data_IF_462106690764
#
_entry.id   IF_462106690764
#
_cell.length_a   1.000
_cell.length_b   1.000
_cell.length_c   1.000
_cell.angle_alpha   90.00
_cell.angle_beta   90.00
_cell.angle_gamma   90.00
#
_symmetry.space_group_name_H-M   'P 1'
#
loop_
_entity.id
_entity.type
_entity.pdbx_description
1 polymer ?
#
# COMPACT_ATOMS: atom_id res chain seq x y z
N UNK A 1 29.01 -41.08 -10.08
CA UNK A 1 27.25 -40.47 -10.47
C UNK A 1 26.83 -39.32 -9.62
N UNK A 2 26.91 -38.12 -9.77
CA UNK A 2 27.11 -37.11 -8.82
C UNK A 2 25.57 -36.29 -9.01
N UNK A 3 24.98 -36.58 -7.79
CA UNK A 3 23.72 -35.94 -7.72
C UNK A 3 23.55 -34.08 -7.50
N UNK A 4 23.51 -33.27 -8.68
CA UNK A 4 23.50 -31.82 -8.46
C UNK A 4 22.35 -31.72 -7.72
N UNK A 5 22.51 -30.76 -6.99
CA UNK A 5 21.69 -30.14 -5.85
C UNK A 5 20.40 -29.41 -6.84
N UNK A 6 19.17 -30.01 -6.62
CA UNK A 6 17.97 -29.02 -7.34
C UNK A 6 17.58 -28.05 -6.89
N UNK A 7 18.51 -27.03 -7.55
CA UNK A 7 18.53 -25.46 -7.33
C UNK A 7 17.14 -25.06 -8.19
N UNK A 8 16.14 -24.78 -7.10
CA UNK A 8 14.81 -25.20 -7.21
C UNK A 8 14.90 -23.24 -8.36
N UNK A 9 14.26 -23.21 -9.53
CA UNK A 9 13.82 -21.42 -9.93
C UNK A 9 13.28 -20.79 -9.01
N UNK A 10 13.86 -19.40 -9.13
CA UNK A 10 13.55 -18.89 -7.90
C UNK A 10 12.23 -18.50 -8.14
N UNK A 11 10.82 -18.87 -7.34
CA UNK A 11 9.79 -18.14 -7.48
C UNK A 11 9.91 -16.62 -7.13
N UNK A 12 9.49 -15.46 -7.84
CA UNK A 12 9.80 -14.01 -8.00
C UNK A 12 9.25 -13.25 -6.50
N UNK A 13 8.88 -14.12 -5.86
CA UNK A 13 8.23 -13.49 -4.16
C UNK A 13 8.70 -14.48 -3.21
N UNK A 14 10.64 -14.43 -3.17
CA UNK A 14 10.85 -15.14 -2.36
C UNK A 14 10.61 -14.74 -0.71
N UNK A 15 10.72 -13.74 -0.23
CA UNK A 15 10.40 -13.29 1.14
C UNK A 15 9.24 -12.74 1.31
N UNK A 16 8.35 -12.73 0.75
CA UNK A 16 6.84 -12.47 1.26
C UNK A 16 5.97 -14.32 2.21
N UNK A 17 5.65 -14.39 2.51
CA UNK A 17 4.85 -15.36 3.36
C UNK A 17 3.81 -15.86 2.42
N UNK A 18 3.68 -17.32 2.43
CA UNK A 18 3.29 -18.44 1.26
C UNK A 18 1.27 -18.12 1.70
N UNK A 19 0.99 -17.64 0.74
CA UNK A 19 -0.79 -17.33 1.29
C UNK A 19 -1.94 -18.98 1.35
N UNK A 20 -0.88 -19.80 1.37
CA UNK A 20 -1.39 -21.68 1.21
C UNK A 20 -0.76 -21.56 2.45
N UNK A 21 0.49 -22.00 2.97
CA UNK A 21 1.18 -22.18 3.78
C UNK A 21 1.24 -21.39 5.55
N UNK A 22 0.92 -19.82 4.64
CA UNK A 22 0.78 -19.24 6.21
C UNK A 22 -0.32 -17.90 6.14
N UNK A 23 -1.61 -18.58 5.37
CA UNK A 23 -2.89 -17.82 5.64
C UNK A 23 -3.15 -16.80 6.70
N UNK A 24 -2.46 -16.70 7.95
CA UNK A 24 -2.66 -16.10 9.01
C UNK A 24 -2.07 -14.90 8.74
N UNK A 25 -1.28 -14.37 8.16
CA UNK A 25 -0.36 -13.14 7.14
C UNK A 25 -1.41 -12.38 6.65
N UNK A 26 -2.06 -13.13 5.92
CA UNK A 26 -3.65 -12.42 4.93
C UNK A 26 -4.92 -12.34 5.55
N UNK A 27 -5.23 -12.71 6.59
CA UNK A 27 -5.92 -13.12 6.89
C UNK A 27 -7.18 -11.83 7.31
N UNK A 28 -8.15 -11.49 6.70
CA UNK A 28 -9.07 -10.42 6.78
C UNK A 28 -8.19 -8.65 6.91
N UNK A 29 -6.61 -9.10 5.83
CA UNK A 29 -5.98 -7.44 5.19
C UNK A 29 -6.85 -7.01 4.29
N UNK A 30 -7.35 -7.43 3.28
CA UNK A 30 -8.48 -7.08 2.45
C UNK A 30 -9.48 -5.48 3.02
N UNK A 31 -10.36 -5.88 4.48
CA UNK A 31 -10.74 -5.09 4.93
C UNK A 31 -10.22 -4.76 5.83
N UNK A 32 -8.74 -4.65 6.49
CA UNK A 32 -8.33 -4.13 7.66
C UNK A 32 -7.84 -2.84 6.38
N UNK A 33 -7.14 -3.02 5.15
CA UNK A 33 -6.38 -2.00 4.25
C UNK A 33 -7.94 -1.36 3.96
N UNK A 34 -8.90 -1.47 3.99
CA UNK A 34 -10.10 -0.26 3.40
C UNK A 34 -10.61 0.64 4.77
N UNK A 35 -10.26 0.03 5.83
CA UNK A 35 -10.87 0.58 7.20
C UNK A 35 -9.60 1.36 7.16
N UNK A 36 -8.30 1.33 6.78
CA UNK A 36 -7.32 1.81 7.20
C UNK A 36 -7.22 3.10 6.14
N UNK A 37 -7.89 2.38 4.82
CA UNK A 37 -8.03 4.01 3.91
C UNK A 37 -8.95 5.00 4.22
N UNK A 38 -9.94 4.55 4.97
CA UNK A 38 -10.90 5.53 5.42
C UNK A 38 -10.20 6.39 6.48
N UNK A 39 -9.57 5.83 7.29
CA UNK A 39 -8.52 6.41 8.12
C UNK A 39 -7.66 7.45 7.77
N UNK A 40 -7.11 6.96 6.67
CA UNK A 40 -5.68 7.67 6.05
C UNK A 40 -6.40 9.04 5.29
N UNK A 41 -7.57 8.51 4.74
CA UNK A 41 -8.74 9.77 3.98
C UNK A 41 -9.17 10.77 4.89
N UNK A 42 -9.53 10.36 6.10
CA UNK A 42 -9.99 11.21 6.92
C UNK A 42 -9.14 12.38 7.49
N UNK A 43 -7.67 12.12 7.75
CA UNK A 43 -5.73 12.13 7.87
C UNK A 43 -6.07 13.27 7.60
N UNK A 44 -5.73 12.90 5.88
CA UNK A 44 -5.36 13.83 5.19
C UNK A 44 -6.03 14.60 4.72
N UNK A 45 -7.78 14.50 4.58
CA UNK A 45 -8.69 15.39 4.80
C UNK A 45 -8.91 16.67 5.92
N UNK A 46 -8.25 16.40 6.96
CA UNK A 46 -8.29 17.54 8.16
C UNK A 46 -6.64 17.74 7.86
N UNK A 47 -5.75 17.68 7.25
CA UNK A 47 -4.50 17.90 7.02
C UNK A 47 -4.68 19.04 6.27
N UNK A 48 -5.61 18.99 5.18
CA UNK A 48 -5.75 19.61 3.44
C UNK A 48 -7.01 20.84 4.55
N UNK A 49 -7.53 21.12 5.39
CA UNK A 49 -8.55 21.89 5.62
C UNK A 49 -8.03 22.63 6.92
N UNK A 50 -6.54 22.12 7.37
CA UNK A 50 -5.29 22.68 8.14
C UNK A 50 -4.51 23.88 7.33
N UNK A 51 -4.10 23.09 6.15
CA UNK A 51 -3.24 23.74 4.95
C UNK A 51 -4.41 25.19 4.43
N UNK A 52 -5.96 24.52 4.18
CA UNK A 52 -6.27 25.91 4.05
C UNK A 52 -6.29 27.57 3.98
N UNK A 53 -6.16 27.83 5.64
CA UNK A 53 -5.88 29.15 5.46
C UNK A 53 -4.48 29.70 4.55
N UNK A 54 -3.88 28.97 5.06
CA UNK A 54 -2.21 29.16 4.23
C UNK A 54 -2.33 29.19 2.57
N UNK A 55 -3.47 28.84 2.34
CA UNK A 55 -3.50 29.12 0.35
C UNK A 55 -4.45 30.11 0.67
N UNK A 56 -5.27 31.13 1.66
CA UNK A 56 -5.95 32.30 1.32
C UNK A 56 -7.34 31.74 0.61
N UNK A 57 -7.28 30.46 1.21
CA UNK A 57 -8.68 29.90 0.85
C UNK A 57 -8.86 29.11 -0.95
N UNK A 58 -7.61 29.80 -1.45
CA UNK A 58 -8.38 29.74 -2.69
C UNK A 58 -8.29 27.96 -3.03
N UNK A 59 -7.44 27.05 -2.21
CA UNK A 59 -7.44 25.75 -2.49
C UNK A 59 -9.32 25.38 -2.82
N UNK A 60 -10.19 25.41 -2.35
CA UNK A 60 -11.46 25.42 -2.79
C UNK A 60 -11.72 25.20 -3.84
N UNK A 61 -10.81 25.72 -4.94
CA UNK A 61 -11.29 25.91 -6.15
C UNK A 61 -10.25 24.54 -6.58
N UNK A 62 -9.84 24.12 -6.37
CA UNK A 62 -8.54 22.92 -6.73
C UNK A 62 -7.94 22.07 -5.87
N UNK A 63 -9.33 21.69 -4.84
CA UNK A 63 -9.52 20.83 -3.68
C UNK A 63 -9.14 19.11 -3.96
N UNK A 64 -9.49 18.92 -5.18
CA UNK A 64 -8.48 17.52 -5.28
C UNK A 64 -7.03 17.69 -5.20
N UNK A 65 -7.16 18.63 -6.24
CA UNK A 65 -5.43 18.53 -6.38
C UNK A 65 -4.31 18.78 -5.24
N UNK A 66 -4.99 20.00 -4.58
CA UNK A 66 -4.35 19.69 -2.67
C UNK A 66 -4.29 18.52 -2.39
N UNK A 67 -5.43 17.93 -2.35
CA UNK A 67 -5.69 16.54 -1.29
C UNK A 67 -4.96 15.46 -1.90
N UNK A 68 -4.56 15.25 -3.22
CA UNK A 68 -3.71 14.45 -4.27
C UNK A 68 -2.73 14.77 -3.61
N UNK A 69 -2.02 16.08 -3.25
CA UNK A 69 -0.91 16.25 -2.97
C UNK A 69 0.05 16.19 -1.51
N UNK A 70 -1.26 16.60 -0.62
CA UNK A 70 -0.93 16.62 0.93
C UNK A 70 -0.93 14.69 1.25
N UNK A 71 -1.95 14.06 0.46
CA UNK A 71 -2.55 12.84 0.26
C UNK A 71 -0.99 11.74 0.21
N UNK A 72 -0.27 12.27 -1.11
CA UNK A 72 0.88 11.82 -1.79
C UNK A 72 2.14 11.74 -0.56
N UNK A 73 2.31 13.42 0.14
CA UNK A 73 2.98 13.11 1.15
C UNK A 73 3.21 12.96 2.20
N UNK A 74 1.98 12.84 2.75
CA UNK A 74 1.74 11.97 3.95
C UNK A 74 1.76 10.47 4.07
N UNK A 75 1.37 9.62 2.70
CA UNK A 75 1.54 8.14 2.19
C UNK A 75 3.18 8.13 2.04
N UNK A 76 3.62 8.84 1.30
CA UNK A 76 5.17 8.54 1.20
C UNK A 76 6.28 8.87 2.43
N UNK A 77 5.75 9.85 3.04
CA UNK A 77 6.67 9.89 4.53
C UNK A 77 6.00 8.74 5.39
N UNK A 78 5.14 8.44 5.34
CA UNK A 78 4.69 7.30 6.68
C UNK A 78 5.13 5.82 5.91
N UNK A 79 5.13 5.84 4.88
CA UNK A 79 5.62 4.23 3.93
C UNK A 79 7.14 4.13 4.21
N UNK A 80 7.53 5.37 3.70
CA UNK A 80 8.91 5.48 3.88
C UNK A 80 9.87 4.76 5.20
N UNK A 81 9.20 5.46 6.38
CA UNK A 81 9.88 5.62 7.82
C UNK A 81 9.14 4.41 8.34
N UNK A 82 8.03 3.76 7.99
CA UNK A 82 7.21 2.95 9.05
C UNK A 82 7.28 1.65 8.09
N UNK A 83 7.01 1.63 6.82
CA UNK A 83 6.30 0.42 6.02
C UNK A 83 4.97 -0.05 6.17
N UNK A 84 4.41 1.48 7.07
CA UNK A 84 3.01 1.24 7.29
C UNK A 84 2.66 2.65 7.26
N UNK A 85 1.27 3.38 6.66
CA UNK A 85 0.59 4.57 7.03
C UNK A 85 -0.36 4.56 8.41
N UNK A 86 -0.36 5.57 9.01
CA UNK A 86 -1.03 5.73 10.20
C UNK A 86 -2.46 4.64 10.41
N UNK A 87 -2.99 4.55 9.12
CA UNK A 87 -4.19 4.24 8.95
C UNK A 87 -4.28 2.74 9.73
N UNK A 88 -2.48 2.27 8.23
CA UNK A 88 -2.38 0.89 8.39
C UNK A 88 -1.64 0.02 9.78
N UNK A 89 -1.02 0.98 10.25
CA UNK A 89 -0.61 0.58 11.94
C UNK A 89 -1.54 0.78 12.71
N UNK A 90 -3.01 1.24 12.91
CA UNK A 90 -3.97 1.43 13.90
C UNK A 90 -4.73 0.26 13.38
N UNK A 91 -4.58 -0.38 12.71
CA UNK A 91 -5.32 -1.60 11.46
C UNK A 91 -4.65 -2.49 12.20
N UNK A 92 -3.17 -3.08 12.74
CA UNK A 92 -2.26 -4.02 12.81
C UNK A 92 -1.06 -4.20 11.23
N UNK A 93 -1.92 -3.53 10.23
CA UNK A 93 -1.13 -4.32 8.94
C UNK A 93 0.42 -3.34 8.31
N UNK A 94 1.14 -3.97 8.17
CA UNK A 94 2.17 -3.54 6.99
C UNK A 94 2.42 -4.06 6.05
N UNK A 95 2.96 -2.88 4.96
CA UNK A 95 3.47 -3.35 3.78
C UNK A 95 4.83 -4.14 3.35
N UNK A 96 5.23 -5.00 3.04
CA UNK A 96 6.65 -5.39 2.75
C UNK A 96 6.66 -5.63 1.21
N UNK A 97 7.87 -5.26 1.16
CA UNK A 97 8.69 -5.39 -0.19
C UNK A 97 9.16 -6.50 -0.73
N UNK A 98 9.25 -7.11 -1.61
CA UNK A 98 9.41 -8.52 -2.33
C UNK A 98 10.14 -9.71 -1.63
N UNK A 99 11.30 -9.01 -1.27
CA UNK A 99 12.06 -10.03 -0.54
C UNK A 99 11.83 -9.95 0.88
N UNK A 100 10.28 -9.25 1.41
CA UNK A 100 9.89 -9.89 2.90
C UNK A 100 10.15 -8.45 3.82
N UNK A 101 11.31 -7.78 3.30
CA UNK A 101 11.76 -6.18 3.91
C UNK A 101 10.87 -5.31 4.25
N UNK A 102 11.33 -3.94 4.79
CA UNK A 102 10.52 -2.56 4.85
C UNK A 102 10.76 -2.45 3.49
N UNK A 103 9.65 -1.02 3.01
CA UNK A 103 9.87 -0.52 2.05
C UNK A 103 11.34 0.23 1.83
N UNK A 104 12.00 0.28 0.91
CA UNK A 104 12.91 1.48 0.86
C UNK A 104 11.70 2.48 0.28
N UNK A 105 12.54 4.19 0.58
CA UNK A 105 12.26 5.24 0.04
C UNK A 105 11.78 5.38 -1.42
N UNK A 106 12.13 4.41 -2.45
CA UNK A 106 11.91 4.04 -3.67
C UNK A 106 10.81 3.52 -4.01
N UNK A 107 11.07 2.53 -3.19
CA UNK A 107 9.71 1.53 -3.48
C UNK A 107 8.11 2.08 -2.53
N UNK A 108 8.59 2.43 -1.79
CA UNK A 108 7.39 3.48 -1.38
C UNK A 108 7.01 4.69 -2.25
N UNK A 109 7.90 5.65 -2.77
CA UNK A 109 7.18 6.54 -3.87
C UNK A 109 6.61 6.03 -4.84
N UNK A 110 7.00 4.74 -5.86
CA UNK A 110 6.83 3.80 -6.40
C UNK A 110 5.20 3.51 -6.09
N UNK A 111 4.93 3.13 -5.15
CA UNK A 111 3.94 2.58 -4.60
C UNK A 111 2.99 3.74 -4.78
N UNK A 112 3.26 4.94 -3.99
CA UNK A 112 2.10 6.03 -3.64
C UNK A 112 1.82 6.13 -5.15
N UNK A 113 2.89 6.69 -6.20
CA UNK A 113 2.72 7.05 -7.60
C UNK A 113 1.88 6.09 -8.00
N UNK A 114 1.90 5.10 -7.64
CA UNK A 114 1.10 4.04 -8.64
C UNK A 114 -0.34 3.66 -8.41
N UNK A 115 -0.77 4.39 -6.78
CA UNK A 115 -1.95 4.28 -5.91
C UNK A 115 -2.32 5.78 -6.40
N UNK A 116 -1.94 6.27 -6.50
CA UNK A 116 -1.84 8.54 -7.09
C UNK A 116 -2.31 8.29 -8.48
N UNK A 117 -1.89 7.38 -9.38
CA UNK A 117 -2.60 7.03 -10.98
C UNK A 117 -3.98 6.31 -10.75
N UNK A 118 -3.90 5.60 -10.22
CA UNK A 118 -5.07 4.98 -9.89
C UNK A 118 -6.41 5.34 -9.09
N UNK A 119 -5.83 5.96 -8.58
CA UNK A 119 -6.90 7.14 -7.99
C UNK A 119 -7.14 7.98 -9.27
N UNK A 120 -6.08 9.14 -9.57
CA UNK A 120 -6.73 9.78 -11.08
C UNK A 120 -7.47 8.97 -12.49
N UNK A 121 -7.40 8.12 -12.37
CA UNK A 121 -7.92 7.02 -13.24
C UNK A 121 -9.02 6.14 -12.94
N UNK A 122 -10.32 6.20 -12.67
CA UNK A 122 -11.02 5.72 -12.65
C UNK A 122 -10.97 3.82 -12.70
N UNK A 123 -11.06 3.16 -13.15
CA UNK A 123 -10.50 2.11 -13.93
C UNK A 123 -10.02 1.60 -12.87
N UNK A 124 -8.90 1.88 -13.39
CA UNK A 124 -7.53 1.57 -12.38
C UNK A 124 -7.87 1.07 -11.13
N UNK A 125 -8.35 2.14 -10.22
CA UNK A 125 -8.80 1.58 -8.80
C UNK A 125 -9.98 0.53 -8.94
N UNK A 126 -11.07 0.28 -9.44
CA UNK A 126 -11.23 -0.90 -9.36
C UNK A 126 -11.12 -1.93 -9.53
N UNK A 127 -10.04 -2.38 -10.61
CA UNK A 127 -9.19 -3.31 -10.94
C UNK A 127 -8.30 -3.60 -9.65
N UNK A 128 -7.84 -2.46 -9.24
CA UNK A 128 -7.04 -2.56 -7.66
C UNK A 128 -7.60 -3.72 -6.96
N UNK A 129 -9.53 -2.99 -6.54
CA UNK A 129 -10.11 -3.73 -5.85
C UNK A 129 -10.29 -4.66 -5.98
N UNK A 130 -10.61 -5.20 -7.12
CA UNK A 130 -10.72 -7.25 -7.82
C UNK A 130 -9.55 -7.61 -7.52
N UNK A 131 -8.51 -7.34 -7.86
CA UNK A 131 -7.22 -7.76 -7.82
C UNK A 131 -7.16 -8.37 -6.58
N UNK A 132 -7.28 -7.45 -5.50
CA UNK A 132 -6.87 -7.63 -3.65
C UNK A 132 -8.25 -8.27 -3.34
N UNK A 133 -9.39 -8.79 -4.05
CA UNK A 133 -10.65 -9.91 -3.50
C UNK A 133 -9.97 -11.30 -4.08
N UNK A 134 -9.52 -11.19 -5.32
CA UNK A 134 -9.46 -12.81 -5.91
C UNK A 134 -8.30 -13.21 -5.57
N UNK A 135 -6.87 -12.38 -5.33
CA UNK A 135 -5.55 -13.01 -4.90
C UNK A 135 -5.28 -13.33 -3.93
N UNK A 136 -4.61 -14.32 -3.15
CA UNK A 136 -4.19 -15.02 -2.49
C UNK A 136 -3.98 -14.33 -0.76
N UNK A 137 -2.81 -13.27 -1.55
CA UNK A 137 -1.95 -12.42 -0.99
C UNK A 137 -3.06 -10.81 -0.67
N UNK A 138 -4.16 -10.32 -1.06
CA UNK A 138 -4.47 -9.32 -1.22
C UNK A 138 -3.99 -8.32 -1.90
N UNK A 139 -3.38 -8.12 -3.08
CA UNK A 139 -2.26 -7.56 -3.92
C UNK A 139 -3.49 -6.51 -4.83
N UNK A 140 -3.21 -5.53 -4.44
CA UNK A 140 -3.90 -4.51 -5.29
C UNK A 140 -3.19 -4.20 -6.86
N UNK A 141 -3.51 -3.49 -7.70
CA UNK A 141 -2.91 -3.52 -8.75
C UNK A 141 -1.42 -3.14 -8.53
N UNK A 142 -1.37 -1.65 -7.79
CA UNK A 142 0.50 -1.09 -7.65
C UNK A 142 1.51 -2.40 -6.55
N UNK A 143 0.85 -2.92 -6.13
CA UNK A 143 1.08 -4.28 -5.30
C UNK A 143 1.36 -5.21 -6.21
N UNK A 144 1.05 -5.84 -6.89
CA UNK A 144 1.19 -6.50 -8.35
C UNK A 144 2.23 -6.20 -8.96
N UNK A 145 2.45 -4.66 -9.32
CA UNK A 145 3.34 -4.37 -10.39
C UNK A 145 4.83 -4.31 -9.23
N UNK A 146 4.35 -3.90 -8.78
CA UNK A 146 5.91 -3.92 -7.37
C UNK A 146 6.27 -5.30 -6.90
N UNK A 147 5.25 -6.35 -6.76
CA UNK A 147 5.94 -7.63 -5.92
C UNK A 147 6.00 -7.32 -3.83
N UNK A 148 5.15 -6.19 -3.46
CA UNK A 148 4.72 -6.09 -2.63
C UNK A 148 3.29 -6.94 -1.98
N UNK A 149 2.99 -6.94 -0.78
CA UNK A 149 1.98 -7.47 -0.12
C UNK A 149 1.98 -6.69 1.00
N UNK A 150 0.46 -6.66 1.65
CA UNK A 150 0.10 -6.15 2.68
C UNK A 150 0.18 -7.59 3.76
N UNK A 151 0.65 -7.69 4.96
CA UNK A 151 0.41 -8.49 6.01
C UNK A 151 -0.10 -8.02 7.17
N UNK A 152 -0.96 -8.96 8.36
CA UNK A 152 -0.73 -8.99 9.38
C UNK A 152 0.63 -8.43 9.97
N UNK A 153 0.85 -7.74 11.10
CA UNK A 153 2.20 -7.35 11.17
C UNK A 153 2.22 -8.45 12.25
N UNK A 154 3.70 -9.23 12.55
CA UNK A 154 4.00 -10.26 13.45
C UNK A 154 3.83 -10.12 14.86
N UNK A 155 3.53 -10.73 16.04
CA UNK A 155 3.54 -9.78 17.23
C UNK A 155 5.22 -10.22 17.71
#
# INVERSE_FOLDING_TARGET
>A
MTTRPFVRPASVLHGLPDPVREPEFYEGVTTKRGLAWVVDASLTFLLCLLALPFTAFTALFWWPFLWLMVGFLYRWATLSGGSATWGMRLMGITLRARDGGRLDPATAFAHVLGYSVSMAVFPLQLVSVALMIVLGRGQGLTDLALGTAVINKPA
#
